data_IF_040534123629
#
_entry.id   IF_040534123629
#
_cell.length_a   1.000
_cell.length_b   1.000
_cell.length_c   1.000
_cell.angle_alpha   90.00
_cell.angle_beta   90.00
_cell.angle_gamma   90.00
#
_symmetry.space_group_name_H-M   'P 1'
#
loop_
_entity.id
_entity.type
_entity.pdbx_description
1 polymer ?
#
# COMPACT_ATOMS: atom_id res chain seq x y z
N UNK A 1 5.46 -21.44 -8.42
CA UNK A 1 4.15 -20.10 -9.08
C UNK A 1 4.06 -19.47 -7.85
N UNK A 2 4.62 -18.25 -7.73
CA UNK A 2 4.46 -17.61 -6.72
C UNK A 2 3.77 -16.09 -6.59
N UNK A 3 2.99 -15.89 -5.62
CA UNK A 3 1.67 -15.05 -5.74
C UNK A 3 2.43 -13.64 -4.88
N UNK A 4 3.00 -13.06 -5.55
CA UNK A 4 3.41 -11.61 -4.51
C UNK A 4 2.29 -10.40 -5.33
N UNK A 5 1.44 -9.62 -4.80
CA UNK A 5 0.33 -8.82 -5.17
C UNK A 5 0.91 -7.14 -5.64
N UNK A 6 0.75 -7.36 -6.74
CA UNK A 6 0.48 -5.83 -7.52
C UNK A 6 -0.95 -6.14 -7.76
N UNK A 7 -1.93 -6.67 -7.33
CA UNK A 7 -3.27 -7.02 -6.85
C UNK A 7 -4.18 -7.85 -8.17
N UNK A 8 -5.04 -8.39 -8.50
CA UNK A 8 -5.63 -9.27 -9.59
C UNK A 8 -5.79 -10.85 -9.53
N UNK A 9 -6.32 -10.31 -8.08
CA UNK A 9 -7.08 -11.71 -7.07
C UNK A 9 -8.44 -12.44 -7.52
N UNK A 10 -8.12 -13.23 -8.39
CA UNK A 10 -9.01 -14.80 -8.69
C UNK A 10 -9.13 -15.02 -7.38
N UNK A 11 -10.24 -14.92 -6.84
CA UNK A 11 -11.08 -15.45 -5.42
C UNK A 11 -11.70 -16.78 -5.64
N UNK A 12 -11.15 -17.74 -5.36
CA UNK A 12 -11.92 -19.09 -5.42
C UNK A 12 -13.11 -18.99 -4.22
N UNK A 13 -14.21 -19.24 -4.55
CA UNK A 13 -15.18 -19.11 -3.99
C UNK A 13 -15.44 -20.65 -3.75
N UNK A 14 -15.79 -20.92 -2.58
CA UNK A 14 -16.16 -21.65 -1.87
C UNK A 14 -16.84 -21.19 -0.67
N UNK A 15 -17.94 -22.09 -0.73
CA UNK A 15 -19.25 -22.32 0.00
C UNK A 15 -19.51 -22.01 1.52
N UNK A 16 -19.97 -21.00 2.32
CA UNK A 16 -20.10 -20.32 3.34
C UNK A 16 -20.98 -21.43 4.41
N UNK A 17 -20.35 -21.02 5.57
CA UNK A 17 -21.20 -21.23 6.66
C UNK A 17 -20.48 -20.42 8.13
N UNK A 18 -20.08 -19.18 8.10
CA UNK A 18 -19.74 -18.94 9.94
C UNK A 18 -19.88 -17.36 10.19
N UNK A 19 -20.62 -17.07 10.93
CA UNK A 19 -21.32 -15.76 11.13
C UNK A 19 -20.80 -15.56 12.46
N UNK A 20 -19.83 -14.48 12.24
CA UNK A 20 -18.62 -13.79 13.41
C UNK A 20 -18.35 -12.21 12.87
N UNK A 21 -17.99 -11.88 14.17
CA UNK A 21 -19.05 -10.45 14.13
C UNK A 21 -18.65 -9.51 13.72
N UNK A 22 -19.67 -8.48 12.75
CA UNK A 22 -19.46 -6.86 12.58
C UNK A 22 -18.80 -5.96 14.35
N UNK A 23 -17.70 -5.52 14.19
CA UNK A 23 -18.05 -4.30 14.74
C UNK A 23 -16.15 -3.36 14.77
N UNK A 24 -15.29 -4.47 14.59
CA UNK A 24 -13.66 -4.42 14.78
C UNK A 24 -13.42 -3.29 14.09
N UNK A 25 -13.99 -1.98 12.97
CA UNK A 25 -13.78 -1.48 12.36
C UNK A 25 -13.97 -0.15 11.94
N UNK A 26 -15.06 0.30 13.20
CA UNK A 26 -15.93 1.43 12.74
C UNK A 26 -15.04 2.28 14.48
N UNK A 27 -14.32 2.74 13.99
CA UNK A 27 -13.45 3.79 15.41
C UNK A 27 -13.14 4.88 14.40
N UNK A 28 -14.23 6.04 14.38
CA UNK A 28 -13.88 7.28 13.76
C UNK A 28 -12.21 7.75 14.15
N UNK A 29 -11.67 7.46 15.04
CA UNK A 29 -10.57 8.99 15.60
C UNK A 29 -8.85 8.13 14.76
N UNK A 30 -9.03 7.30 13.75
CA UNK A 30 -8.05 6.35 13.55
C UNK A 30 -7.47 6.97 12.02
N UNK A 31 -7.95 8.49 11.70
CA UNK A 31 -7.96 8.56 10.26
C UNK A 31 -6.52 8.80 9.97
N UNK A 32 -5.71 9.20 10.44
CA UNK A 32 -4.49 9.33 10.39
C UNK A 32 -3.45 9.13 10.73
N UNK A 33 -3.35 7.37 10.74
CA UNK A 33 -2.69 6.31 11.30
C UNK A 33 -2.32 5.65 10.76
N UNK A 34 -2.74 5.19 9.21
CA UNK A 34 -2.80 4.40 8.14
C UNK A 34 -2.21 4.61 6.79
N UNK A 35 -0.82 4.22 5.80
CA UNK A 35 -0.10 4.96 5.05
C UNK A 35 -1.17 4.59 3.94
N UNK A 36 -1.40 6.04 3.09
CA UNK A 36 -2.21 5.88 1.88
C UNK A 36 -2.15 4.95 1.57
N UNK A 37 -1.40 4.03 0.69
CA UNK A 37 -1.30 2.71 0.34
C UNK A 37 -2.26 1.82 0.94
N UNK A 38 -2.26 1.80 2.21
CA UNK A 38 -2.99 0.58 3.36
C UNK A 38 -5.00 1.37 3.21
N UNK A 39 -5.16 2.37 3.24
CA UNK A 39 -6.42 2.88 3.24
C UNK A 39 -6.86 2.64 1.80
N UNK A 40 -6.27 2.70 0.77
CA UNK A 40 -6.39 2.53 -0.53
C UNK A 40 -6.86 1.17 -0.87
N UNK A 41 -6.45 -0.44 0.04
CA UNK A 41 -6.46 -1.57 -0.66
C UNK A 41 -7.59 -1.69 0.34
N UNK A 42 -7.33 -1.43 1.75
CA UNK A 42 -8.68 -1.68 2.66
C UNK A 42 -10.02 -1.51 2.09
N UNK A 43 -9.85 -0.09 1.35
CA UNK A 43 -11.38 0.55 0.47
C UNK A 43 -11.97 -0.67 -0.30
N UNK A 44 -10.59 -1.14 -1.18
CA UNK A 44 -11.09 -1.89 -2.29
C UNK A 44 -11.46 -3.08 -1.56
N UNK A 45 -10.73 -3.58 -0.51
CA UNK A 45 -11.54 -4.86 0.28
C UNK A 45 -12.63 -4.88 0.04
N UNK A 46 -13.18 -3.96 0.93
CA UNK A 46 -14.41 -3.17 1.22
C UNK A 46 -15.52 -3.24 0.27
N UNK A 47 -15.16 -2.43 -0.96
CA UNK A 47 -16.14 -2.42 -2.21
C UNK A 47 -16.25 -3.91 -3.15
N UNK A 48 -15.16 -4.92 -2.91
CA UNK A 48 -15.42 -6.04 -3.20
C UNK A 48 -15.93 -6.99 -2.48
N UNK A 49 -16.68 -6.66 -1.04
CA UNK A 49 -17.35 -7.66 -0.30
C UNK A 49 -16.05 -8.37 0.36
N UNK A 50 -14.58 -8.42 0.21
CA UNK A 50 -13.41 -9.39 0.29
C UNK A 50 -12.81 -9.22 2.13
N UNK A 51 -13.05 -10.44 2.83
CA UNK A 51 -12.84 -10.23 3.80
C UNK A 51 -11.27 -11.18 4.08
N UNK A 52 -10.62 -10.35 5.22
CA UNK A 52 -9.48 -11.31 5.34
C UNK A 52 -9.59 -11.79 6.81
N UNK A 53 -9.13 -13.03 6.84
CA UNK A 53 -9.32 -13.72 8.58
C UNK A 53 -8.17 -13.71 9.15
N UNK A 54 -6.94 -13.63 8.64
CA UNK A 54 -5.70 -13.40 9.36
C UNK A 54 -4.83 -12.31 8.40
N UNK A 55 -4.80 -11.50 9.36
CA UNK A 55 -3.40 -10.59 8.85
C UNK A 55 -2.72 -9.81 9.71
N UNK A 56 -1.47 -9.63 9.41
CA UNK A 56 0.09 -9.45 10.24
C UNK A 56 0.58 -7.86 9.82
N UNK A 57 0.14 -7.50 10.79
CA UNK A 57 0.65 -5.66 10.70
C UNK A 57 2.15 -5.58 10.90
N UNK A 58 3.06 -5.28 9.59
CA UNK A 58 4.03 -4.63 9.66
C UNK A 58 4.34 -2.80 9.66
N UNK A 59 5.60 -2.53 10.05
CA UNK A 59 6.16 -1.35 10.22
C UNK A 59 7.10 -1.21 9.10
N UNK A 60 7.89 -2.35 8.05
CA UNK A 60 9.07 -2.19 7.81
C UNK A 60 8.34 -2.45 6.37
N UNK A 61 9.13 -2.12 5.15
CA UNK A 61 8.82 -2.40 3.65
C UNK A 61 9.86 -3.76 3.56
N UNK A 62 11.33 -3.86 3.95
CA UNK A 62 11.65 -4.58 4.08
C UNK A 62 11.37 -6.14 4.46
N UNK A 63 10.67 -5.70 5.88
CA UNK A 63 10.21 -6.99 6.70
C UNK A 63 8.90 -7.41 5.55
N UNK A 64 8.28 -6.40 5.40
CA UNK A 64 6.66 -7.39 4.56
C UNK A 64 7.65 -8.12 3.01
N UNK A 65 8.96 -7.55 2.56
CA UNK A 65 9.03 -8.31 1.45
C UNK A 65 9.66 -9.35 1.88
N UNK A 66 10.44 -9.87 2.31
CA UNK A 66 10.66 -10.69 2.90
C UNK A 66 10.20 -11.96 4.04
N UNK A 67 8.58 -11.43 4.14
CA UNK A 67 7.67 -12.54 4.37
C UNK A 67 7.01 -12.74 3.16
N UNK A 68 6.54 -11.96 2.48
CA UNK A 68 5.99 -12.47 0.91
C UNK A 68 6.97 -13.53 0.28
N UNK A 69 8.38 -13.05 0.12
CA UNK A 69 9.52 -13.78 -0.21
C UNK A 69 9.31 -15.13 0.25
N UNK A 70 8.95 -15.41 1.33
CA UNK A 70 9.47 -16.43 2.22
C UNK A 70 7.71 -17.10 2.17
N UNK A 71 6.79 -16.97 1.29
CA UNK A 71 5.18 -17.26 1.17
C UNK A 71 4.53 -16.79 2.27
N UNK A 72 4.52 -16.15 3.29
CA UNK A 72 4.12 -16.25 4.55
C UNK A 72 2.76 -15.67 4.15
N UNK A 73 2.36 -15.04 3.17
CA UNK A 73 1.40 -14.35 2.46
C UNK A 73 1.56 -12.90 1.26
N UNK A 74 0.57 -12.72 1.10
CA UNK A 74 0.35 -11.12 0.30
C UNK A 74 0.65 -9.81 0.69
N UNK A 75 0.75 -8.63 0.62
CA UNK A 75 0.72 -7.46 1.00
C UNK A 75 0.88 -6.33 -0.55
N UNK A 76 0.18 -5.56 -0.42
CA UNK A 76 -0.34 -4.23 -1.39
C UNK A 76 0.58 -3.38 -1.16
N UNK A 77 1.82 -3.18 -1.89
CA UNK A 77 2.88 -2.03 -1.61
C UNK A 77 2.82 -1.50 -2.87
N UNK A 78 3.76 0.23 -2.91
CA UNK A 78 3.64 0.81 -4.10
C UNK A 78 4.97 0.58 -4.75
N UNK A 79 4.42 0.50 -6.48
CA UNK A 79 6.05 -0.17 -6.97
C UNK A 79 7.41 0.31 -6.89
N UNK A 80 7.38 1.28 -6.19
CA UNK A 80 8.62 1.64 -6.55
C UNK A 80 9.35 1.12 -5.53
N UNK A 81 8.78 0.44 -4.39
CA UNK A 81 9.51 -0.13 -3.19
C UNK A 81 10.16 -1.79 -3.89
N UNK A 82 9.02 -2.59 -4.62
CA UNK A 82 9.73 -3.91 -5.04
C UNK A 82 9.98 -4.01 -7.04
N UNK A 83 10.59 -2.91 -7.44
CA UNK A 83 10.72 -2.59 -8.71
C UNK A 83 11.89 -3.95 -8.80
N UNK A 84 12.83 -3.51 -7.86
CA UNK A 84 14.02 -5.07 -7.88
C UNK A 84 13.59 -6.50 -8.06
N UNK A 85 12.62 -6.92 -7.03
CA UNK A 85 12.55 -8.02 -6.53
C UNK A 85 10.96 -8.59 -7.97
N UNK A 86 10.18 -7.51 -8.80
CA UNK A 86 9.88 -7.56 -10.12
C UNK A 86 10.52 -8.05 -11.03
N UNK A 87 11.86 -6.96 -11.17
CA UNK A 87 12.69 -6.96 -12.27
C UNK A 87 13.78 -8.58 -12.17
N UNK A 88 13.77 -9.25 -11.35
CA UNK A 88 14.62 -10.53 -10.95
C UNK A 88 13.40 -11.58 -10.79
N UNK A 89 11.87 -11.72 -10.23
CA UNK A 89 11.12 -12.49 -10.64
C UNK A 89 11.28 -13.02 -9.28
N UNK A 90 11.89 -12.21 -8.36
CA UNK A 90 11.93 -12.90 -6.75
C UNK A 90 9.92 -12.83 -5.85
N UNK A 91 9.81 -11.59 -6.46
CA UNK A 91 8.20 -11.36 -6.97
C UNK A 91 7.07 -11.22 -8.06
N UNK A 92 6.03 -11.60 -7.43
CA UNK A 92 5.42 -11.53 -9.53
C UNK A 92 4.40 -10.49 -8.54
N UNK A 93 3.54 -9.90 -9.82
CA UNK A 93 2.52 -9.22 -9.97
C UNK A 93 1.67 -9.66 -10.59
N UNK A 94 0.37 -9.89 -9.55
CA UNK A 94 -0.96 -10.43 -9.41
C UNK A 94 -1.37 -8.80 -10.13
N UNK A 95 -2.24 -9.02 -11.57
CA UNK A 95 -2.69 -7.42 -11.93
C UNK A 95 -4.31 -7.38 -12.00
N UNK A 96 -4.53 -5.55 -11.75
CA UNK A 96 -5.62 -5.39 -10.71
C UNK A 96 -7.06 -4.61 -11.07
N UNK A 97 -8.32 -4.68 -10.49
CA UNK A 97 -9.27 -3.99 -10.32
C UNK A 97 -9.25 -2.52 -9.77
N UNK A 98 -7.97 -2.24 -8.78
CA UNK A 98 -7.54 -1.24 -8.34
C UNK A 98 -7.00 -0.17 -9.64
N UNK A 99 -7.84 0.30 -9.70
CA UNK A 99 -7.06 1.11 -10.83
C UNK A 99 -5.96 2.32 -11.03
N UNK A 100 -5.03 2.80 -11.68
CA UNK A 100 -3.75 2.78 -11.26
C UNK A 100 -4.04 4.70 -9.69
N UNK A 101 -3.30 3.98 -8.98
CA UNK A 101 -3.67 5.27 -8.18
C UNK A 101 -2.34 5.80 -7.73
N UNK A 102 -1.67 7.00 -8.73
CA UNK A 102 -0.92 7.99 -8.59
C UNK A 102 -0.87 8.46 -7.00
N UNK A 103 0.07 8.13 -5.95
CA UNK A 103 0.36 8.90 -4.84
C UNK A 103 1.34 9.68 -5.24
N UNK A 104 0.78 11.35 -5.18
CA UNK A 104 1.49 12.03 -5.54
C UNK A 104 1.74 12.54 -3.80
N UNK A 105 3.96 12.59 -4.39
CA UNK A 105 4.59 13.72 -2.79
C UNK A 105 4.32 15.27 -3.41
N UNK A 106 3.65 15.82 -1.80
CA UNK A 106 3.66 17.31 -1.96
C UNK A 106 4.66 18.09 -1.02
N UNK A 107 5.75 18.63 -1.52
CA UNK A 107 6.07 19.86 -0.73
C UNK A 107 5.63 20.58 0.32
N UNK A 108 5.78 20.84 1.43
CA UNK A 108 4.86 21.51 2.12
C UNK A 108 5.48 22.54 3.06
N UNK A 109 5.50 23.92 2.99
CA UNK A 109 6.17 24.88 3.98
C UNK A 109 5.13 26.08 4.34
N UNK A 110 4.70 26.26 5.92
CA UNK A 110 4.22 27.21 6.23
C UNK A 110 4.24 28.95 5.59
N UNK A 111 2.96 29.41 4.68
CA UNK A 111 3.33 30.48 4.31
C UNK A 111 4.11 31.63 4.62
N UNK A 112 4.36 31.75 6.17
CA UNK A 112 5.12 32.99 6.79
C UNK A 112 6.26 32.30 7.39
N UNK A 113 6.57 31.08 6.74
CA UNK A 113 7.73 30.54 7.38
C UNK A 113 9.01 30.91 6.42
N UNK A 114 10.59 31.54 7.30
CA UNK A 114 11.28 32.03 6.55
C UNK A 114 12.06 30.69 6.09
N UNK A 115 12.43 30.93 4.94
CA UNK A 115 12.60 29.83 3.61
C UNK A 115 14.44 30.17 4.13
N UNK A 116 15.28 29.34 4.72
CA UNK A 116 16.80 29.44 4.43
C UNK A 116 17.15 29.64 3.32
N UNK A 117 17.84 29.54 2.20
CA UNK A 117 19.10 29.15 1.37
C UNK A 117 19.23 27.46 0.64
N UNK A 118 19.33 27.40 2.22
CA UNK A 118 19.23 25.34 1.79
C UNK A 118 18.18 24.70 1.67
N UNK A 119 16.71 25.24 2.52
CA UNK A 119 15.65 25.14 1.94
C UNK A 119 14.89 25.82 0.82
N UNK A 120 15.22 26.63 0.18
CA UNK A 120 14.67 26.68 -1.08
C UNK A 120 15.33 26.20 -2.25
N UNK A 121 16.84 25.79 -2.04
CA UNK A 121 17.82 24.86 -3.22
C UNK A 121 17.45 23.15 -2.81
N UNK A 122 16.13 23.46 -1.70
CA UNK A 122 15.74 21.59 -1.74
C UNK A 122 14.49 22.00 -2.29
N UNK A 123 13.75 23.22 -2.61
CA UNK A 123 12.42 23.04 -3.16
C UNK A 123 12.52 22.89 -4.40
N UNK A 124 13.43 24.05 -4.86
CA UNK A 124 13.57 24.37 -6.40
C UNK A 124 14.49 22.84 -7.29
N UNK A 125 15.07 22.00 -6.44
CA UNK A 125 15.61 20.69 -6.60
C UNK A 125 14.38 19.50 -6.60
N UNK A 126 13.35 19.60 -5.71
CA UNK A 126 12.35 18.51 -5.82
C UNK A 126 11.56 18.97 -7.18
N UNK A 127 11.48 20.16 -7.77
CA UNK A 127 10.23 21.00 -8.72
C UNK A 127 11.23 20.58 -9.86
N UNK A 128 12.52 20.32 -9.92
CA UNK A 128 13.25 20.02 -11.09
C UNK A 128 14.05 18.50 -11.57
N UNK A 129 13.11 17.81 -10.56
CA UNK A 129 12.95 16.46 -10.96
C UNK A 129 11.80 15.47 -11.33
N UNK A 130 10.95 16.53 -10.86
CA UNK A 130 9.27 15.75 -11.03
C UNK A 130 8.28 16.51 -12.34
N UNK A 131 9.72 16.49 -13.29
CA UNK A 131 9.62 16.91 -14.85
C UNK A 131 10.08 15.99 -15.54
#
# INVERSE_FOLDING_TARGET
MLHACVGEIRVRADDGNHILPADSFNQPESRIRHPIFRQIFEQYLREKNIILDHTIELWSIPTIKNLVKNNVGISYLPTFTVEEELGTGELEAIHTDIGDKTITAVCVHHKNKWLSPLMQLFIDLCVSISA
#
